data_IF_587757190380
#
_entry.id   IF_587757190380
#
_cell.length_a   1.000
_cell.length_b   1.000
_cell.length_c   1.000
_cell.angle_alpha   90.00
_cell.angle_beta   90.00
_cell.angle_gamma   90.00
#
_symmetry.space_group_name_H-M   'P 1'
#
loop_
_entity.id
_entity.type
_entity.pdbx_description
1 polymer ?
#
# COMPACT_ATOMS: atom_id res chain seq x y z
N UNK A 1 0.91 6.61 -30.54
CA UNK A 1 0.78 6.89 -29.66
C UNK A 1 1.08 6.80 -28.56
N UNK A 2 1.51 7.34 -28.11
CA UNK A 2 1.80 7.81 -27.01
C UNK A 2 0.73 7.68 -26.15
N UNK A 3 -0.86 7.17 -26.95
CA UNK A 3 -1.36 7.48 -26.21
C UNK A 3 -2.04 7.00 -24.89
N UNK A 4 -1.30 5.62 -24.85
CA UNK A 4 -1.29 4.99 -23.81
C UNK A 4 -0.61 5.44 -22.74
N UNK A 5 0.04 6.49 -22.83
CA UNK A 5 0.62 7.64 -21.42
C UNK A 5 -0.55 8.51 -20.81
N UNK A 6 -1.80 8.46 -21.77
CA UNK A 6 -2.60 9.45 -21.01
C UNK A 6 -2.90 8.34 -20.04
N UNK A 7 -2.96 7.12 -19.72
CA UNK A 7 -3.55 6.07 -19.05
C UNK A 7 -3.13 6.02 -17.72
N UNK A 8 -4.10 6.57 -16.46
CA UNK A 8 -3.49 6.72 -15.51
C UNK A 8 -2.77 5.25 -15.01
N UNK A 9 -1.64 5.19 -14.27
CA UNK A 9 -0.74 3.94 -13.69
C UNK A 9 -1.28 4.32 -12.25
N UNK A 10 -1.12 3.21 -12.27
CA UNK A 10 -1.91 3.37 -10.46
C UNK A 10 -1.37 1.82 -9.67
N UNK A 11 -0.46 2.41 -8.92
CA UNK A 11 0.10 1.15 -8.14
C UNK A 11 -0.40 1.44 -6.43
N UNK A 12 -0.56 0.57 -5.89
CA UNK A 12 -0.70 -0.02 -4.51
C UNK A 12 0.69 -0.31 -3.69
N UNK A 13 0.68 0.26 -3.08
CA UNK A 13 1.96 0.06 -1.97
C UNK A 13 1.55 -0.86 -1.24
N UNK A 14 2.28 -1.92 -1.12
CA UNK A 14 2.19 -3.02 0.49
C UNK A 14 2.74 -1.90 1.56
N UNK A 15 2.12 -2.35 2.74
CA UNK A 15 2.61 -1.80 4.05
C UNK A 15 4.16 -1.46 4.07
N UNK A 16 4.82 -2.52 4.02
CA UNK A 16 6.53 -2.29 4.28
C UNK A 16 7.11 -1.09 3.11
N UNK A 17 7.04 -1.18 2.03
CA UNK A 17 7.24 -0.14 0.77
C UNK A 17 6.24 1.30 1.16
N UNK A 18 5.42 1.05 2.07
CA UNK A 18 4.39 2.12 2.28
C UNK A 18 5.48 3.12 3.47
N UNK A 19 5.53 2.38 4.55
CA UNK A 19 6.95 2.83 5.65
C UNK A 19 8.33 3.29 5.00
N UNK A 20 8.97 1.81 4.39
CA UNK A 20 10.28 3.01 4.01
C UNK A 20 10.28 4.21 3.17
N UNK A 21 9.08 4.49 2.12
CA UNK A 21 8.73 5.74 1.40
C UNK A 21 8.54 6.89 2.48
N UNK A 22 7.46 7.01 3.38
CA UNK A 22 7.63 7.26 4.36
C UNK A 22 8.29 8.36 5.48
N UNK A 23 9.61 6.97 5.80
CA UNK A 23 10.54 7.38 7.01
C UNK A 23 12.50 7.45 5.95
N UNK A 24 12.41 7.25 4.42
CA UNK A 24 12.74 6.93 3.36
C UNK A 24 14.24 6.69 3.76
N UNK A 25 13.98 5.07 3.73
CA UNK A 25 14.33 4.07 4.16
C UNK A 25 15.28 3.61 3.06
N UNK A 26 16.38 3.49 3.02
CA UNK A 26 17.24 2.70 1.40
C UNK A 26 16.57 1.38 1.13
N UNK A 27 16.15 0.12 2.27
CA UNK A 27 15.43 -0.42 1.42
C UNK A 27 14.52 -0.41 0.39
N UNK A 28 13.88 0.69 -0.04
CA UNK A 28 13.24 0.99 -0.76
C UNK A 28 14.07 1.01 -1.81
N UNK A 29 13.80 0.36 -3.01
CA UNK A 29 14.95 0.40 -4.46
C UNK A 29 14.57 1.57 -5.08
N UNK A 30 15.29 1.73 -5.92
CA UNK A 30 15.61 3.18 -6.72
C UNK A 30 14.54 2.73 -7.72
N UNK A 31 13.82 2.15 -8.05
CA UNK A 31 13.14 1.82 -9.11
C UNK A 31 11.86 1.85 -8.22
N UNK A 32 11.81 1.48 -7.61
CA UNK A 32 10.27 1.79 -6.54
C UNK A 32 9.83 3.45 -6.19
N UNK A 33 11.74 3.75 -5.71
CA UNK A 33 11.43 5.53 -5.96
C UNK A 33 10.72 6.45 -6.92
N UNK A 34 11.81 5.95 -8.16
CA UNK A 34 11.48 6.39 -9.19
C UNK A 34 9.79 6.44 -9.62
N UNK A 35 9.13 5.02 -9.76
CA UNK A 35 7.88 5.10 -9.85
C UNK A 35 6.83 6.14 -8.81
N UNK A 36 7.37 5.88 -7.27
CA UNK A 36 6.55 6.76 -6.41
C UNK A 36 6.75 7.98 -6.39
N UNK A 37 7.74 8.62 -7.07
CA UNK A 37 7.79 9.86 -7.22
C UNK A 37 7.36 10.80 -8.40
N UNK A 38 6.93 9.46 -9.26
CA UNK A 38 6.50 10.12 -10.69
C UNK A 38 4.88 10.86 -10.68
N UNK A 39 4.83 12.04 -11.04
CA UNK A 39 3.69 12.87 -10.54
C UNK A 39 2.42 11.87 -11.35
N UNK A 40 2.82 11.45 -12.84
CA UNK A 40 2.01 11.13 -13.66
C UNK A 40 1.63 9.86 -12.71
N UNK A 41 2.16 8.80 -11.94
CA UNK A 41 1.33 8.26 -11.52
C UNK A 41 0.46 8.16 -10.51
N UNK A 42 -0.64 7.04 -9.75
CA UNK A 42 -1.33 7.60 -8.83
C UNK A 42 -1.06 6.22 -8.30
N UNK A 43 -0.42 6.61 -6.55
CA UNK A 43 0.02 5.65 -5.60
C UNK A 43 -1.18 5.38 -4.59
N UNK A 44 -1.38 4.43 -4.32
CA UNK A 44 -2.73 3.67 -3.53
C UNK A 44 -2.03 3.28 -2.36
N UNK A 45 -2.90 3.39 -1.14
CA UNK A 45 -2.18 2.75 0.24
C UNK A 45 -3.83 2.28 0.62
N UNK A 46 -3.88 0.89 0.48
CA UNK A 46 -5.21 0.31 1.11
C UNK A 46 -5.24 0.53 2.93
N UNK A 47 -6.89 0.60 2.89
CA UNK A 47 -6.97 0.28 4.57
C UNK A 47 -6.36 -0.55 5.34
N UNK A 48 -6.18 -1.51 4.58
CA UNK A 48 -5.63 -2.72 5.34
C UNK A 48 -4.40 -2.36 5.66
N UNK A 49 -3.47 -1.46 5.38
CA UNK A 49 -2.31 -0.73 5.49
C UNK A 49 -2.10 -0.36 7.02
N UNK A 50 -3.36 0.37 7.01
CA UNK A 50 -3.64 1.43 8.26
C UNK A 50 -3.75 -0.03 9.49
N UNK A 51 -4.42 -0.62 9.13
CA UNK A 51 -5.03 -1.47 10.35
C UNK A 51 -3.45 -2.20 10.52
N UNK A 52 -2.94 -2.92 9.69
CA UNK A 52 -1.82 -3.74 10.14
C UNK A 52 -0.69 -2.81 10.64
N UNK A 53 -0.32 -1.71 10.38
CA UNK A 53 0.88 -0.79 11.10
C UNK A 53 -0.03 -0.43 12.46
N UNK A 54 -1.40 -0.18 12.92
CA UNK A 54 -1.44 0.12 14.12
C UNK A 54 -1.56 -1.18 14.86
N UNK A 55 -1.96 -2.47 14.15
CA UNK A 55 -1.92 -3.61 14.91
C UNK A 55 -0.62 -4.42 15.45
N UNK A 56 0.50 -4.05 14.38
CA UNK A 56 1.71 -4.65 14.53
C UNK A 56 2.42 -3.82 15.69
N UNK A 57 2.19 -2.00 15.70
CA UNK A 57 3.04 -1.53 16.07
C UNK A 57 2.49 -1.50 17.76
N UNK A 58 1.44 -2.35 17.85
CA UNK A 58 0.83 -2.27 19.59
C UNK A 58 1.34 -3.53 19.61
N UNK A 59 1.38 -4.41 19.10
CA UNK A 59 2.05 -5.60 19.44
C UNK A 59 3.42 -5.44 19.82
N UNK A 60 4.52 -4.37 19.31
CA UNK A 60 5.44 -4.21 19.35
C UNK A 60 6.88 -5.05 18.13
N UNK A 61 5.82 -5.29 16.87
CA UNK A 61 6.44 -6.12 15.99
C UNK A 61 6.94 -5.16 14.87
N UNK A 62 6.60 -3.76 15.18
CA UNK A 62 6.66 -2.75 14.15
C UNK A 62 7.34 -1.16 15.07
N UNK A 63 8.27 -1.79 16.32
CA UNK A 63 8.29 -0.45 17.24
C UNK A 63 8.53 0.85 16.68
N UNK A 64 9.58 0.88 15.03
CA UNK A 64 9.77 2.32 14.89
C UNK A 64 8.78 2.55 14.08
N UNK A 65 7.81 2.28 13.58
CA UNK A 65 6.90 2.81 13.16
C UNK A 65 5.67 3.49 13.89
N UNK A 66 5.91 4.15 14.97
CA UNK A 66 5.38 4.90 16.08
C UNK A 66 4.33 6.27 15.26
N UNK A 67 5.35 6.86 14.59
CA UNK A 67 4.79 8.11 13.71
C UNK A 67 3.95 7.31 12.90
N UNK A 68 3.59 6.69 11.81
CA UNK A 68 3.06 6.47 11.22
C UNK A 68 1.46 6.03 12.28
N UNK A 69 1.84 4.82 12.91
CA UNK A 69 0.52 4.47 13.75
C UNK A 69 -0.01 5.27 14.10
N UNK A 70 0.22 6.57 14.81
CA UNK A 70 0.00 7.64 15.16
C UNK A 70 -0.84 8.89 14.54
N UNK A 71 -0.28 9.26 13.30
CA UNK A 71 -0.52 9.99 12.49
C UNK A 71 -0.39 9.70 11.00
N UNK A 72 -1.15 8.47 10.77
CA UNK A 72 -1.04 8.14 9.18
C UNK A 72 -1.69 9.20 8.02
N UNK A 73 -2.82 9.38 8.91
CA UNK A 73 -3.66 10.73 7.74
C UNK A 73 -2.94 11.22 7.19
N UNK A 74 -2.78 12.17 8.04
CA UNK A 74 -1.56 13.43 7.76
C UNK A 74 -0.48 13.28 7.08
N UNK A 75 0.49 11.95 7.34
CA UNK A 75 1.59 11.40 6.57
C UNK A 75 1.27 11.13 5.13
N UNK A 76 0.04 10.39 4.69
CA UNK A 76 -0.52 10.02 3.59
C UNK A 76 -0.58 11.57 2.72
N UNK A 77 -1.67 12.61 3.59
CA UNK A 77 -1.85 13.22 2.78
C UNK A 77 -0.46 14.44 2.38
N UNK A 78 0.43 14.26 3.10
CA UNK A 78 1.96 15.68 3.04
C UNK A 78 2.11 14.61 1.73
N UNK A 79 2.47 13.23 1.63
CA UNK A 79 3.04 12.07 0.63
C UNK A 79 2.13 12.29 -0.24
N UNK A 80 1.31 12.61 -0.36
CA UNK A 80 0.04 12.80 -1.72
C UNK A 80 -0.12 11.77 -2.06
N UNK A 81 -0.32 10.37 -1.23
CA UNK A 81 -0.88 9.21 -1.62
C UNK A 81 -2.38 9.44 -1.58
N UNK A 82 -2.77 8.56 -2.10
CA UNK A 82 -4.38 8.21 -1.78
C UNK A 82 -4.95 6.83 -1.23
N UNK A 83 -6.07 7.01 -0.70
CA UNK A 83 -6.19 5.53 0.20
C UNK A 83 -7.34 5.15 -0.87
N UNK A 84 -7.39 3.51 -0.71
CA UNK A 84 -8.05 2.52 -1.09
C UNK A 84 -8.93 2.30 -0.27
N UNK A 85 -10.14 2.07 -0.44
CA UNK A 85 -10.63 1.58 1.26
C UNK A 85 -10.71 0.10 0.65
N UNK A 86 -11.26 -0.77 1.83
CA UNK A 86 -11.59 -1.99 1.87
C UNK A 86 -12.98 -2.04 1.78
N UNK A 87 -13.45 -3.03 0.73
CA UNK A 87 -15.06 -3.01 0.78
C UNK A 87 -15.49 -4.28 1.62
N UNK A 88 -16.52 -4.58 1.61
CA UNK A 88 -17.24 -5.80 2.08
C UNK A 88 -16.52 -7.20 1.22
N UNK A 89 -16.84 -6.32 -0.19
CA UNK A 89 -16.56 -7.34 -1.55
C UNK A 89 -15.56 -8.08 -1.07
N UNK A 90 -14.18 -6.97 -1.01
CA UNK A 90 -13.20 -7.41 -0.85
C UNK A 90 -12.40 -8.39 0.04
N UNK A 91 -13.19 -7.79 1.37
CA UNK A 91 -12.82 -8.54 2.40
C UNK A 91 -13.56 -10.06 2.21
N UNK A 92 -14.71 -10.60 1.75
CA UNK A 92 -14.96 -11.44 1.08
C UNK A 92 -13.92 -12.70 -0.01
N UNK A 93 -13.47 -11.89 -0.66
CA UNK A 93 -12.76 -12.35 -1.87
C UNK A 93 -11.60 -12.63 -1.02
N UNK A 94 -10.89 -11.88 -0.36
CA UNK A 94 -9.62 -12.33 0.30
C UNK A 94 -10.12 -13.71 1.45
N UNK A 95 -10.91 -13.43 1.97
CA UNK A 95 -11.68 -14.75 3.28
C UNK A 95 -11.46 -15.90 2.02
N UNK A 96 -11.87 -16.06 0.78
CA UNK A 96 -12.22 -16.95 -0.19
C UNK A 96 -10.96 -17.45 -0.78
N UNK A 97 -10.07 -16.81 -0.58
CA UNK A 97 -8.43 -17.28 -1.50
C UNK A 97 -8.12 -18.39 -0.89
N UNK A 98 -7.76 -19.10 -1.92
CA UNK A 98 -7.18 -20.34 -1.73
C UNK A 98 -5.31 -20.43 -1.46
N UNK A 99 -5.00 -21.27 -0.59
CA UNK A 99 -3.65 -21.29 -0.43
C UNK A 99 -2.93 -20.66 1.30
N UNK A 100 -1.68 -20.83 0.82
CA UNK A 100 -1.33 -20.78 2.22
C UNK A 100 -1.21 -19.11 2.52
N UNK A 101 -1.92 -18.46 2.21
CA UNK A 101 -1.60 -16.78 2.86
C UNK A 101 -2.08 -16.59 4.26
N UNK A 102 -0.81 -16.31 5.17
CA UNK A 102 -1.51 -16.42 6.32
C UNK A 102 -1.45 -14.94 7.11
N UNK A 103 -0.86 -14.27 6.04
CA UNK A 103 -1.11 -13.17 6.25
C UNK A 103 -2.22 -12.59 5.89
N UNK A 104 -3.47 -12.27 7.28
CA UNK A 104 -4.85 -11.44 6.37
C UNK A 104 -4.33 -10.45 5.40
N UNK A 105 -3.81 -9.44 6.11
CA UNK A 105 -3.31 -7.96 5.08
C UNK A 105 -3.17 -7.88 4.71
N UNK A 106 -2.07 -9.34 3.19
CA UNK A 106 -1.77 -9.83 2.25
C UNK A 106 -2.96 -10.38 1.51
N UNK A 107 -3.64 -10.79 2.21
CA UNK A 107 -4.73 -11.72 1.34
C UNK A 107 -5.79 -10.21 0.83
N UNK A 108 -5.82 -9.25 1.91
CA UNK A 108 -6.70 -8.31 1.36
C UNK A 108 -6.19 -7.47 0.46
N UNK A 109 -4.99 -7.42 0.50
CA UNK A 109 -4.20 -6.11 -0.48
C UNK A 109 -4.46 -7.54 -2.02
N UNK A 110 -4.01 -8.50 -1.96
CA UNK A 110 -4.27 -9.39 -3.04
C UNK A 110 -5.54 -9.81 -3.84
N UNK A 111 -6.58 -9.43 -2.78
CA UNK A 111 -7.97 -9.61 -3.46
C UNK A 111 -8.32 -8.37 -4.12
N UNK A 112 -7.55 -7.58 -4.33
CA UNK A 112 -8.30 -6.41 -5.26
C UNK A 112 -8.89 -6.55 -6.40
N UNK A 113 -10.19 -5.99 -6.78
CA UNK A 113 -10.84 -6.32 -8.31
C UNK A 113 -10.41 -5.58 -9.39
N UNK A 114 -9.88 -4.29 -8.60
CA UNK A 114 -9.49 -3.00 -9.94
C UNK A 114 -8.04 -3.82 -10.70
N UNK A 115 -8.30 -3.93 -12.32
CA UNK A 115 -7.31 -4.56 -12.52
C UNK A 115 -6.19 -3.51 -13.23
N UNK A 116 -6.68 -2.08 -13.09
CA UNK A 116 -5.84 -1.05 -13.31
C UNK A 116 -4.47 -0.71 -12.47
N UNK A 117 -5.08 -1.21 -11.15
CA UNK A 117 -4.22 -1.30 -10.35
C UNK A 117 -3.04 -1.96 -10.22
N UNK A 118 -1.58 -2.06 -9.94
CA UNK A 118 -0.60 -2.71 -10.51
C UNK A 118 -0.09 -2.90 -9.02
N UNK A 119 0.12 -3.64 -8.61
CA UNK A 119 1.06 -4.12 -7.15
C UNK A 119 2.68 -3.29 -7.11
N UNK A 120 2.80 -2.70 -6.33
CA UNK A 120 4.25 -2.19 -6.17
C UNK A 120 4.85 -3.00 -5.50
N UNK A 121 5.15 -4.60 -5.74
CA UNK A 121 6.08 -5.60 -4.91
C UNK A 121 7.45 -4.92 -4.78
N UNK A 122 7.52 -4.26 -3.75
CA UNK A 122 9.25 -3.77 -3.86
C UNK A 122 10.01 -4.31 -2.55
#
# INVERSE_FOLDING_TARGET
MGVEKSEISRFLLDTHALLWWLFDDHRLTVLARSIIQDPANTILVSSASGWEISTKYRLGKLPQAGEAANNLPSLLRRARLDVLPITIEHALAAGALPGPHRDPFDRMLCSRPDRKTIYCDL
#
